data_IF_236931673199
#
_entry.id   IF_236931673199
#
_cell.length_a   1.000
_cell.length_b   1.000
_cell.length_c   1.000
_cell.angle_alpha   90.00
_cell.angle_beta   90.00
_cell.angle_gamma   90.00
#
_symmetry.space_group_name_H-M   'P 1'
#
loop_
_entity.id
_entity.type
_entity.pdbx_description
1 polymer ?
#
# COMPACT_ATOMS: atom_id res chain seq x y z
N UNK A 1 -3.00 -13.35 -16.85
CA UNK A 1 -1.91 -13.04 -16.13
C UNK A 1 -1.41 -13.14 -14.80
N UNK A 2 -0.05 -13.60 -14.06
CA UNK A 2 -0.43 -13.03 -12.94
C UNK A 2 0.42 -11.50 -12.41
N UNK A 3 -0.17 -11.19 -11.42
CA UNK A 3 0.39 -9.90 -11.11
C UNK A 3 2.03 -9.85 -10.94
N UNK A 4 2.43 -8.22 -11.90
CA UNK A 4 3.67 -8.39 -11.31
C UNK A 4 3.84 -7.57 -10.19
N UNK A 5 4.77 -7.93 -9.88
CA UNK A 5 5.75 -7.16 -8.54
C UNK A 5 7.29 -6.99 -8.01
N UNK A 6 7.16 -5.91 -7.73
CA UNK A 6 8.79 -5.01 -7.84
C UNK A 6 9.19 -5.04 -6.71
N UNK A 7 9.97 -5.41 -5.97
CA UNK A 7 11.06 -5.18 -4.51
C UNK A 7 11.93 -3.94 -5.24
N UNK A 8 12.02 -3.04 -4.29
CA UNK A 8 12.70 -1.51 -4.16
C UNK A 8 13.62 -1.45 -2.74
N UNK A 9 14.93 -1.61 -3.04
CA UNK A 9 16.02 -1.54 -1.92
C UNK A 9 16.44 -0.12 -1.68
N UNK A 10 16.96 0.82 -1.01
CA UNK A 10 17.36 1.86 -1.23
C UNK A 10 17.41 2.06 0.17
N UNK A 11 18.80 3.42 0.77
CA UNK A 11 19.42 3.65 1.54
C UNK A 11 19.42 5.47 1.43
N UNK A 12 18.53 5.61 2.33
CA UNK A 12 18.57 7.32 1.96
C UNK A 12 17.24 7.71 3.41
N UNK A 13 17.94 8.65 3.95
CA UNK A 13 17.05 9.25 5.15
C UNK A 13 15.90 10.08 4.72
N UNK A 14 16.06 10.67 3.15
CA UNK A 14 15.81 12.61 2.66
C UNK A 14 14.11 11.94 2.26
N UNK A 15 13.48 12.56 2.98
CA UNK A 15 11.89 12.92 2.72
C UNK A 15 12.12 12.92 0.99
N UNK A 16 12.79 13.90 0.43
CA UNK A 16 12.33 14.16 -1.15
C UNK A 16 12.57 12.78 -1.78
N UNK A 17 13.79 12.06 -1.50
CA UNK A 17 13.81 10.93 -2.50
C UNK A 17 12.69 10.24 -1.88
N UNK A 18 12.60 10.07 -0.81
CA UNK A 18 11.41 8.84 -0.42
C UNK A 18 10.12 9.10 -1.04
N UNK A 19 9.50 10.25 -1.39
CA UNK A 19 8.69 10.12 -1.51
C UNK A 19 8.56 10.57 -3.29
N UNK A 20 9.67 10.77 -3.83
CA UNK A 20 10.17 10.90 -5.76
C UNK A 20 9.79 9.26 -5.64
N UNK A 21 10.11 8.23 -5.04
CA UNK A 21 9.72 7.22 -5.51
C UNK A 21 8.47 6.51 -4.93
N UNK A 22 7.84 7.00 -4.25
CA UNK A 22 6.22 6.18 -4.36
C UNK A 22 5.56 7.41 -5.64
N UNK A 23 6.02 8.34 -5.70
CA UNK A 23 5.27 9.01 -6.81
C UNK A 23 5.45 8.64 -7.80
N UNK A 24 6.79 7.80 -8.29
CA UNK A 24 7.39 7.13 -9.28
C UNK A 24 6.65 5.59 -9.46
N UNK A 25 6.44 5.13 -8.30
CA UNK A 25 5.49 4.10 -8.48
C UNK A 25 4.24 4.10 -8.54
N UNK A 26 3.52 5.02 -8.15
CA UNK A 26 2.11 4.97 -8.49
C UNK A 26 1.84 5.38 -9.76
N UNK A 27 2.49 6.00 -10.36
CA UNK A 27 2.41 6.56 -11.76
C UNK A 27 3.02 5.59 -12.84
N UNK A 28 3.67 4.84 -12.35
CA UNK A 28 3.85 3.54 -13.20
C UNK A 28 2.95 2.55 -12.88
N UNK A 29 1.46 2.53 -11.99
CA UNK A 29 0.86 2.05 -12.15
C UNK A 29 1.14 0.98 -10.66
N UNK A 30 1.76 0.83 -10.37
CA UNK A 30 2.19 0.22 -9.05
C UNK A 30 1.16 0.70 -7.86
N UNK A 31 1.14 -0.17 -6.89
CA UNK A 31 0.38 0.04 -5.58
C UNK A 31 1.72 -0.79 -4.56
N UNK A 32 1.77 -0.02 -3.25
CA UNK A 32 2.53 -0.23 -2.30
C UNK A 32 1.83 -1.29 -1.38
N UNK A 33 2.47 -2.53 -1.05
CA UNK A 33 2.06 -3.18 -0.21
C UNK A 33 2.50 -3.78 0.84
N UNK A 34 4.20 -3.31 1.15
CA UNK A 34 4.54 -3.38 1.95
C UNK A 34 5.56 -2.35 2.12
N UNK A 35 6.66 -1.39 3.43
CA UNK A 35 7.37 -1.00 3.52
C UNK A 35 8.31 -1.59 4.78
N UNK A 36 9.90 -1.53 4.81
CA UNK A 36 9.99 -1.82 5.80
C UNK A 36 11.54 -1.15 5.84
N UNK A 37 12.29 -1.58 7.06
CA UNK A 37 12.80 -1.04 7.40
C UNK A 37 14.20 -1.90 7.76
N UNK A 38 15.64 -1.98 7.18
CA UNK A 38 16.75 -2.98 7.50
C UNK A 38 17.13 -2.23 8.30
N UNK A 39 17.66 -2.76 9.60
CA UNK A 39 18.99 -2.36 10.10
C UNK A 39 20.15 -3.25 10.15
N UNK A 40 20.63 -2.78 9.04
CA UNK A 40 21.94 -3.69 8.75
C UNK A 40 22.91 -3.71 9.96
N UNK A 41 23.15 -3.51 11.21
CA UNK A 41 23.61 -3.30 12.01
C UNK A 41 23.15 -4.28 13.54
N UNK A 42 22.20 -4.93 13.19
CA UNK A 42 21.38 -5.74 14.14
C UNK A 42 20.69 -7.20 13.13
N UNK A 43 21.20 -6.85 11.29
CA UNK A 43 20.23 -8.00 10.60
C UNK A 43 18.78 -7.94 10.75
N UNK A 44 18.20 -7.43 11.19
CA UNK A 44 16.90 -7.44 11.47
C UNK A 44 16.02 -6.44 11.32
N UNK A 45 14.77 -6.43 10.63
CA UNK A 45 13.75 -5.45 10.25
C UNK A 45 13.26 -4.85 11.68
N UNK A 46 13.16 -3.73 11.36
CA UNK A 46 12.23 -2.86 12.25
C UNK A 46 11.38 -1.88 11.26
N UNK A 47 10.49 -1.19 12.53
CA UNK A 47 9.54 -0.53 11.78
C UNK A 47 10.34 0.77 11.99
N UNK A 48 9.71 2.00 10.84
CA UNK A 48 10.17 3.04 10.57
C UNK A 48 9.62 3.91 11.43
N UNK A 49 10.29 4.10 12.38
CA UNK A 49 9.51 5.14 13.81
C UNK A 49 11.46 5.85 14.14
N UNK A 50 12.27 5.63 14.01
CA UNK A 50 13.84 5.59 14.67
C UNK A 50 13.95 7.10 13.88
N UNK A 51 14.32 8.47 14.73
CA UNK A 51 15.01 9.30 14.14
C UNK A 51 16.38 9.47 13.79
N UNK A 52 17.25 8.43 14.35
CA UNK A 52 18.77 8.72 13.95
C UNK A 52 19.19 7.37 12.94
N UNK A 53 18.25 7.08 12.41
CA UNK A 53 18.23 5.67 11.94
C UNK A 53 18.98 5.73 10.33
N UNK A 54 20.17 6.49 10.11
CA UNK A 54 20.99 7.26 9.08
C UNK A 54 21.56 5.90 8.06
N UNK A 55 21.56 4.58 8.82
CA UNK A 55 21.70 3.27 8.35
C UNK A 55 20.74 2.42 8.11
N UNK A 56 19.96 2.40 8.26
CA UNK A 56 18.78 2.00 7.67
C UNK A 56 18.10 1.76 6.71
N UNK A 57 18.28 0.63 5.72
CA UNK A 57 17.72 0.76 3.98
C UNK A 57 16.32 0.54 4.65
N UNK A 58 16.10 0.94 3.37
CA UNK A 58 14.12 0.65 3.10
C UNK A 58 13.74 -0.44 2.12
N UNK A 59 13.09 -0.86 2.42
CA UNK A 59 12.40 -2.08 1.25
C UNK A 59 11.20 -2.00 1.16
N UNK A 60 10.71 -2.00 -0.27
CA UNK A 60 9.36 -1.67 -0.27
C UNK A 60 8.77 -2.42 -1.74
N UNK A 61 7.52 -3.24 -1.15
CA UNK A 61 7.23 -4.14 -2.16
C UNK A 61 6.10 -3.93 -2.62
N UNK A 62 5.88 -3.69 -4.20
CA UNK A 62 4.58 -3.04 -4.60
C UNK A 62 4.09 -3.82 -6.10
N UNK A 63 3.10 -4.08 -6.21
CA UNK A 63 2.66 -4.41 -6.87
C UNK A 63 2.06 -3.42 -8.52
N UNK A 64 1.39 -4.67 -9.64
CA UNK A 64 0.33 -3.96 -10.35
C UNK A 64 -0.97 -4.77 -10.56
N UNK A 65 -1.60 -4.39 -9.85
CA UNK A 65 -3.21 -5.09 -10.16
C UNK A 65 -3.61 -5.72 -12.07
N UNK A 66 -4.24 -6.88 -11.54
CA UNK A 66 -4.10 -7.57 -12.99
C UNK A 66 -4.87 -6.69 -13.87
N UNK A 67 -4.88 -6.89 -15.31
CA UNK A 67 -5.22 -6.14 -15.70
C UNK A 67 -6.96 -6.72 -16.33
N UNK A 68 -7.27 -7.47 -15.96
CA UNK A 68 -8.80 -7.86 -15.51
C UNK A 68 -9.53 -6.87 -15.24
N UNK A 69 -8.72 -6.66 -13.89
CA UNK A 69 -9.47 -5.62 -13.16
C UNK A 69 -9.34 -4.62 -13.38
N UNK A 70 -8.28 -3.98 -13.87
CA UNK A 70 -8.34 -2.32 -14.23
C UNK A 70 -9.20 -2.43 -15.31
N UNK A 71 -9.31 -3.27 -16.52
CA UNK A 71 -10.41 -3.13 -17.49
C UNK A 71 -12.17 -2.96 -16.37
N UNK A 72 -12.32 -3.60 -15.78
CA UNK A 72 -13.51 -3.44 -15.30
C UNK A 72 -13.79 -2.19 -14.51
N UNK A 73 -12.76 -2.39 -13.56
CA UNK A 73 -12.27 -0.75 -12.54
C UNK A 73 -12.56 0.26 -13.82
N UNK A 74 -12.25 0.34 -14.54
CA UNK A 74 -12.60 1.50 -15.56
C UNK A 74 -14.10 1.51 -16.49
N UNK A 75 -14.41 0.25 -16.26
CA UNK A 75 -15.88 0.27 -17.37
C UNK A 75 -17.29 0.60 -16.38
N UNK A 76 -16.23 0.82 -15.06
CA UNK A 76 -17.80 1.13 -13.92
C UNK A 76 -17.15 2.39 -13.15
N UNK A 77 -16.74 3.10 -13.78
CA UNK A 77 -15.93 4.21 -13.67
C UNK A 77 -16.87 4.73 -12.17
N UNK A 78 -16.64 5.19 -11.19
CA UNK A 78 -17.14 6.06 -9.79
C UNK A 78 -18.34 5.00 -9.63
N UNK A 79 -18.48 3.66 -9.35
CA UNK A 79 -19.19 2.43 -8.79
C UNK A 79 -18.46 2.16 -7.94
N UNK A 80 -19.65 2.50 -6.61
CA UNK A 80 -18.75 2.00 -5.10
C UNK A 80 -18.50 0.77 -4.58
N UNK A 81 -19.12 0.28 -5.32
CA UNK A 81 -18.72 -1.29 -5.34
C UNK A 81 -17.53 -1.65 -5.94
N UNK A 82 -16.89 -0.93 -6.77
CA UNK A 82 -15.58 -1.53 -7.42
C UNK A 82 -14.57 -0.82 -6.41
N UNK A 83 -14.56 0.58 -5.63
CA UNK A 83 -13.91 1.34 -4.57
C UNK A 83 -13.80 -0.17 -3.87
N UNK A 84 -15.02 -0.69 -3.36
CA UNK A 84 -14.57 -1.62 -2.07
C UNK A 84 -13.96 -2.84 -2.88
N UNK A 85 -14.00 -3.67 -4.19
CA UNK A 85 -13.68 -4.05 -4.65
C UNK A 85 -11.99 -3.81 -4.29
N UNK A 86 -11.44 -3.08 -5.04
CA UNK A 86 -9.96 -2.60 -5.07
C UNK A 86 -9.42 -2.94 -3.54
N UNK A 87 -10.10 -2.31 -2.65
CA UNK A 87 -10.13 -2.50 -0.97
C UNK A 87 -9.60 -4.03 -1.14
N UNK A 88 -10.59 -4.74 -0.98
CA UNK A 88 -10.50 -6.47 -0.98
C UNK A 88 -9.25 -6.89 -1.40
N UNK A 89 -9.08 -6.81 -2.98
CA UNK A 89 -8.46 -6.75 -3.80
C UNK A 89 -6.49 -6.47 -2.98
N UNK A 90 -6.61 -5.15 -3.09
CA UNK A 90 -5.46 -4.62 -2.41
C UNK A 90 -4.80 -5.29 -0.77
N UNK A 91 -6.35 -5.58 -0.04
CA UNK A 91 -5.70 -6.45 1.34
C UNK A 91 -5.17 -7.53 0.97
N UNK A 92 -5.75 -8.35 -0.12
CA UNK A 92 -5.03 -9.87 -0.61
C UNK A 92 -3.62 -9.92 -0.67
N UNK A 93 -3.28 -8.41 -1.27
CA UNK A 93 -1.73 -8.46 -1.41
C UNK A 93 -1.13 -7.96 -0.41
N UNK A 94 -1.30 -7.01 0.84
CA UNK A 94 -1.00 -6.69 2.04
C UNK A 94 -0.34 -7.37 3.13
N UNK A 95 0.81 -7.89 3.58
CA UNK A 95 1.36 -9.06 3.93
C UNK A 95 0.29 -9.00 5.27
N UNK A 96 0.56 -10.53 5.86
CA UNK A 96 -0.21 -10.55 7.36
C UNK A 96 1.26 -11.23 7.92
N UNK A 97 2.35 -10.73 8.50
CA UNK A 97 3.57 -11.36 9.21
C UNK A 97 3.28 -11.36 10.20
N UNK A 98 3.40 -12.85 11.19
CA UNK A 98 3.88 -13.04 12.76
C UNK A 98 5.13 -12.97 13.11
N UNK A 99 5.44 -12.42 14.19
CA UNK A 99 6.85 -11.91 14.82
C UNK A 99 7.35 -13.23 15.02
N UNK A 100 8.53 -13.32 15.68
CA UNK A 100 9.41 -14.26 15.87
C UNK A 100 8.55 -14.73 17.04
N UNK A 101 8.28 -14.32 17.57
CA UNK A 101 7.20 -14.53 18.77
C UNK A 101 5.87 -15.72 18.62
N UNK A 102 5.81 -15.48 17.35
CA UNK A 102 4.37 -16.00 17.08
C UNK A 102 3.06 -14.85 17.10
N UNK A 103 3.93 -13.04 17.39
CA UNK A 103 2.22 -12.62 17.33
C UNK A 103 2.02 -11.98 16.13
N UNK A 104 1.36 -11.25 15.69
CA UNK A 104 0.82 -10.46 14.65
C UNK A 104 1.42 -9.40 14.55
N UNK A 105 2.29 -8.96 13.87
CA UNK A 105 2.83 -7.66 14.01
C UNK A 105 1.77 -6.42 12.83
N UNK A 106 2.09 -5.15 13.63
CA UNK A 106 0.88 -4.26 12.69
C UNK A 106 1.37 -3.75 11.28
N UNK A 107 0.90 -4.45 9.94
CA UNK A 107 1.13 -3.96 9.00
C UNK A 107 0.57 -2.55 8.77
N UNK A 108 1.45 -1.55 8.37
CA UNK A 108 0.78 -0.55 8.34
C UNK A 108 -0.11 0.13 7.00
N UNK A 109 0.26 -1.02 6.22
CA UNK A 109 -0.38 -0.71 4.96
C UNK A 109 -1.64 -1.65 5.22
N UNK A 110 -1.87 -2.02 6.19
CA UNK A 110 -3.71 -2.56 7.04
C UNK A 110 -4.11 -1.50 7.15
N UNK A 111 -3.64 -0.23 7.82
CA UNK A 111 -4.48 0.95 8.14
C UNK A 111 -5.30 1.21 7.69
N UNK A 112 -6.71 1.69 8.34
CA UNK A 112 -7.38 2.68 7.68
C UNK A 112 -7.51 3.35 6.67
N UNK A 113 -6.53 4.34 7.52
CA UNK A 113 -6.53 6.31 6.34
C UNK A 113 -5.40 5.79 5.21
N UNK A 114 -4.40 4.12 5.19
CA UNK A 114 -3.84 4.18 4.46
C UNK A 114 -4.44 3.77 3.08
N UNK A 115 -5.26 2.53 3.49
CA UNK A 115 -6.54 1.95 2.41
C UNK A 115 -7.15 2.71 1.83
N UNK A 116 -7.65 3.45 2.99
CA UNK A 116 -8.60 5.07 2.02
C UNK A 116 -7.68 5.59 0.70
N UNK A 117 -5.97 5.74 1.81
CA UNK A 117 -5.23 6.54 0.66
C UNK A 117 -5.00 5.96 -0.78
N UNK A 118 -5.26 5.14 -0.80
CA UNK A 118 -4.79 3.99 -1.99
C UNK A 118 -5.64 3.97 -2.69
N UNK A 119 -7.17 4.25 -2.22
CA UNK A 119 -8.26 3.79 -3.18
C UNK A 119 -8.55 5.52 -3.66
N UNK A 120 -8.47 6.13 -2.89
CA UNK A 120 -8.21 7.56 -3.52
C UNK A 120 -7.10 7.67 -4.63
N UNK A 121 -6.03 7.18 -4.76
CA UNK A 121 -4.56 7.45 -5.07
C UNK A 121 -5.52 6.89 -6.86
N UNK A 122 -5.57 5.35 -6.44
CA UNK A 122 -5.82 4.40 -7.68
C UNK A 122 -7.08 4.96 -8.89
N UNK A 123 -8.24 5.65 -8.32
CA UNK A 123 -9.24 6.56 -8.68
C UNK A 123 -9.23 7.69 -9.54
N UNK A 124 -8.32 8.98 -8.92
CA UNK A 124 -7.22 9.90 -9.22
C UNK A 124 -6.33 9.43 -10.50
N UNK A 125 -5.76 8.66 -10.49
CA UNK A 125 -4.91 8.11 -11.46
C UNK A 125 -5.44 8.33 -12.69
N UNK A 126 -6.66 7.71 -12.66
CA UNK A 126 -7.46 7.23 -14.06
C UNK A 126 -7.97 8.11 -14.36
N UNK A 127 -8.22 9.49 -13.48
CA UNK A 127 -9.48 10.12 -13.84
C UNK A 127 -10.63 10.43 -13.40
N UNK A 128 -11.12 9.18 -12.53
CA UNK A 128 -12.49 8.55 -12.08
C UNK A 128 -12.89 9.37 -10.50
N UNK A 129 -13.93 9.96 -10.45
CA UNK A 129 -14.39 10.45 -9.19
C UNK A 129 -14.26 9.96 -8.53
N UNK A 130 -13.82 9.96 -6.95
CA UNK A 130 -14.07 8.79 -6.06
C UNK A 130 -15.00 9.09 -5.21
N UNK A 131 -16.41 7.69 -5.34
CA UNK A 131 -17.13 7.55 -5.35
C UNK A 131 -17.64 7.45 -3.59
N UNK A 132 -16.96 7.02 -2.93
CA UNK A 132 -16.87 6.77 -1.39
C UNK A 132 -15.96 8.01 -0.37
N UNK A 133 -16.32 8.60 0.44
CA UNK A 133 -15.90 9.94 1.48
C UNK A 133 -14.67 8.87 2.66
N UNK A 134 -14.40 9.76 2.88
CA UNK A 134 -13.54 9.25 4.25
C UNK A 134 -14.50 8.83 5.40
N UNK A 135 -15.54 9.79 5.93
CA UNK A 135 -16.42 8.82 6.86
C UNK A 135 -17.11 7.35 6.88
N UNK A 136 -17.56 7.51 5.12
CA UNK A 136 -18.37 6.57 4.73
C UNK A 136 -17.41 5.17 4.80
N UNK A 137 -16.50 5.67 4.21
CA UNK A 137 -15.37 4.27 4.41
C UNK A 137 -14.71 3.95 5.66
N UNK A 138 -14.38 5.06 6.44
CA UNK A 138 -14.14 4.34 7.97
C UNK A 138 -15.42 3.40 8.83
N UNK A 139 -16.15 3.76 8.46
CA UNK A 139 -17.57 3.27 8.78
C UNK A 139 -17.54 1.82 8.91
N UNK A 140 -17.41 2.16 7.18
CA UNK A 140 -17.85 0.34 6.82
C UNK A 140 -16.45 -0.48 7.41
N UNK A 141 -15.45 0.15 7.38
CA UNK A 141 -14.52 -0.71 7.22
C UNK A 141 -14.23 -1.36 8.86
N UNK A 142 -14.73 -0.65 9.61
CA UNK A 142 -15.01 -1.04 11.09
C UNK A 142 -15.84 -1.96 11.33
N UNK A 143 -17.24 -1.86 10.78
CA UNK A 143 -17.83 -2.75 10.12
C UNK A 143 -17.67 -4.37 10.11
N UNK A 144 -17.26 -4.31 8.53
CA UNK A 144 -16.44 -5.26 8.19
C UNK A 144 -15.25 -5.98 8.59
N UNK A 145 -14.52 -5.74 9.70
CA UNK A 145 -13.68 -6.45 10.12
C UNK A 145 -12.15 -7.04 10.16
N UNK A 146 -12.30 -6.39 8.35
CA UNK A 146 -11.38 -5.85 7.60
C UNK A 146 -9.84 -6.93 7.98
#
# INVERSE_FOLDING_TARGET
KPMRWITIEFHNSKNIVWNAIQEALLRSGFLVADVRTINKEQGSYNQMTSSGAVKQDLVISAYKPKESFVREFERRAGDPEMAWEFVRQHLQNVPVAPDSTGKIEVVFERQDYLLFDRMVAFHIMRGIPVPIDAHTFYVFSTRSGK
#
